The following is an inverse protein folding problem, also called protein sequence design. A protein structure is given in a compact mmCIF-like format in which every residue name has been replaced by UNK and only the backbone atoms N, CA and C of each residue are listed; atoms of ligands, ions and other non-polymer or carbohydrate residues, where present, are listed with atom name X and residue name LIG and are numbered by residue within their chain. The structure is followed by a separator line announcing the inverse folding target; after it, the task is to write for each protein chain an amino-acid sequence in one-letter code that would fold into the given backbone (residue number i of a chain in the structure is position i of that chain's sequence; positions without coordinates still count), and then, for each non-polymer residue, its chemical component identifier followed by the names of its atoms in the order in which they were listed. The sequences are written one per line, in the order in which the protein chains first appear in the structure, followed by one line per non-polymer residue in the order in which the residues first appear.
data_IF_516699708483
#
_entry.id   IF_516699708483
#
_cell.length_a   1.000
_cell.length_b   1.000
_cell.length_c   1.000
_cell.angle_alpha   90.00
_cell.angle_beta   90.00
_cell.angle_gamma   90.00
#
_symmetry.space_group_name_H-M   'P 1'
#
loop_
_entity.id
_entity.type
_entity.pdbx_description
1 polymer ?
#
# COMPACT_ATOMS: atom_id res chain seq x y z
N UNK A 1 11.80 7.85 20.14
CA UNK A 1 11.55 6.45 19.03
C UNK A 1 11.76 7.58 17.85
N UNK A 2 11.98 6.65 16.88
CA UNK A 2 12.13 7.37 15.45
C UNK A 2 10.87 7.19 14.31
N UNK A 3 10.33 8.13 13.89
CA UNK A 3 8.74 7.97 13.11
C UNK A 3 9.53 8.32 11.76
N UNK A 4 9.26 7.32 10.93
CA UNK A 4 9.95 7.54 9.49
C UNK A 4 8.63 8.34 8.89
N UNK A 5 9.34 8.97 8.11
CA UNK A 5 7.97 9.86 7.08
C UNK A 5 7.28 9.02 6.05
N UNK A 6 6.04 9.50 5.52
CA UNK A 6 5.34 9.10 4.62
C UNK A 6 6.30 9.02 3.58
N UNK A 7 6.59 7.59 2.83
CA UNK A 7 7.99 7.86 1.72
C UNK A 7 7.57 6.57 0.86
N UNK A 8 7.88 6.02 -0.59
CA UNK A 8 8.33 4.80 -1.21
C UNK A 8 9.37 4.37 0.09
N UNK A 9 9.13 2.90 0.08
CA UNK A 9 9.89 2.09 0.37
C UNK A 9 10.08 0.96 -0.46
N UNK A 10 11.26 0.28 -0.42
CA UNK A 10 11.46 -1.02 -0.91
C UNK A 10 10.91 -2.37 -0.54
N UNK A 11 9.98 -3.17 -0.65
CA UNK A 11 9.43 -4.30 0.01
C UNK A 11 9.49 -5.37 -0.93
N UNK A 12 9.86 -6.43 -0.34
CA UNK A 12 9.78 -8.07 -1.02
C UNK A 12 8.59 -8.55 -0.53
N UNK A 13 7.70 -8.58 -1.74
CA UNK A 13 6.16 -9.60 -1.60
C UNK A 13 6.59 -10.72 -2.04
N UNK A 14 5.60 -11.43 -1.72
CA UNK A 14 5.47 -13.06 -2.16
C UNK A 14 4.01 -12.73 -2.89
N UNK A 15 3.34 -13.36 -4.18
CA UNK A 15 2.09 -13.44 -4.63
C UNK A 15 2.13 -14.63 -4.88
N UNK A 16 0.72 -15.35 -4.86
CA UNK A 16 0.35 -16.97 -5.14
C UNK A 16 -0.83 -16.12 -5.85
N UNK A 17 -0.93 -17.82 -6.77
CA UNK A 17 -2.66 -17.12 -7.35
C UNK A 17 -3.51 -18.95 -7.05
N UNK A 18 -4.78 -19.07 -7.44
CA UNK A 18 -5.27 -20.12 -7.82
C UNK A 18 -5.31 -20.95 -8.76
N UNK A 19 -4.20 -22.11 -9.13
CA UNK A 19 -3.93 -22.77 -9.92
C UNK A 19 -2.68 -22.81 -10.75
N UNK A 20 -2.20 -21.95 -9.79
CA UNK A 20 -0.63 -21.49 -10.19
C UNK A 20 0.09 -22.21 -8.93
N UNK A 21 0.87 -23.63 -8.68
CA UNK A 21 1.57 -24.08 -7.72
C UNK A 21 2.55 -23.16 -6.81
N UNK A 22 3.28 -22.46 -7.85
CA UNK A 22 4.44 -21.90 -7.06
C UNK A 22 4.24 -20.18 -6.88
N UNK A 23 4.88 -19.55 -5.59
CA UNK A 23 5.07 -18.53 -5.57
C UNK A 23 5.59 -17.54 -6.35
N UNK A 24 5.63 -16.43 -6.37
CA UNK A 24 6.76 -15.30 -7.14
C UNK A 24 7.49 -14.40 -6.11
N UNK A 25 8.52 -14.13 -5.59
CA UNK A 25 8.64 -13.52 -4.96
C UNK A 25 9.45 -12.30 -5.75
N UNK A 26 9.34 -10.59 -5.09
CA UNK A 26 9.82 -10.06 -6.16
C UNK A 26 10.35 -8.80 -5.18
N UNK A 27 10.65 -7.53 -5.51
CA UNK A 27 11.20 -6.73 -4.91
C UNK A 27 9.74 -5.45 -5.29
N UNK A 28 8.83 -4.66 -4.91
CA UNK A 28 8.49 -3.47 -5.31
C UNK A 28 8.31 -2.22 -4.50
N UNK A 29 7.51 -0.97 -4.98
CA UNK A 29 8.00 -0.10 -3.81
C UNK A 29 6.50 0.01 -2.93
N UNK A 30 6.38 0.26 -1.83
CA UNK A 30 5.20 0.62 -1.41
C UNK A 30 5.13 2.13 -0.38
N UNK A 31 4.01 2.44 -0.31
CA UNK A 31 4.02 3.92 0.77
C UNK A 31 4.03 3.45 2.26
N UNK A 32 4.86 3.82 3.06
CA UNK A 32 5.00 3.33 4.33
C UNK A 32 5.50 4.60 5.15
N UNK A 33 5.00 4.79 6.60
CA UNK A 33 5.75 5.79 7.69
C UNK A 33 4.57 5.69 7.90
N UNK A 34 4.78 7.46 8.96
CA UNK A 34 4.03 8.37 9.52
C UNK A 34 3.42 9.30 9.45
N UNK A 35 2.07 10.08 9.47
CA UNK A 35 1.64 11.29 8.92
C UNK A 35 1.51 12.57 10.02
N UNK A 36 1.84 12.91 10.20
CA UNK A 36 2.27 13.80 11.37
C UNK A 36 0.89 14.89 11.74
N UNK A 37 0.02 14.72 12.70
CA UNK A 37 -0.74 15.63 12.48
C UNK A 37 -0.34 16.73 13.39
N UNK A 38 -0.71 18.17 12.90
CA UNK A 38 0.05 19.71 13.32
C UNK A 38 -1.05 20.26 13.67
N UNK A 39 -1.68 19.87 14.79
CA UNK A 39 -2.67 20.67 15.14
C UNK A 39 -2.60 19.94 16.68
N UNK A 40 -1.55 20.27 18.00
CA UNK A 40 -1.46 19.72 18.96
C UNK A 40 -2.40 20.17 20.47
N UNK A 41 -3.00 21.20 19.73
CA UNK A 41 -3.97 22.07 20.04
C UNK A 41 -5.46 21.69 20.45
N UNK A 42 -5.72 20.63 19.39
CA UNK A 42 -6.82 20.21 18.92
C UNK A 42 -7.35 18.91 20.12
N UNK A 43 -8.31 19.72 21.08
CA UNK A 43 -8.46 18.60 22.05
C UNK A 43 -9.74 18.09 22.23
N UNK A 44 -10.74 18.47 21.18
CA UNK A 44 -11.77 17.43 20.82
C UNK A 44 -12.27 16.00 20.60
N UNK A 45 -12.45 15.31 21.76
CA UNK A 45 -13.30 14.13 21.08
C UNK A 45 -13.94 13.78 20.33
N UNK A 46 -14.62 14.94 19.17
CA UNK A 46 -15.57 14.47 17.84
C UNK A 46 -14.28 14.47 16.60
N UNK A 47 -13.37 15.27 17.23
CA UNK A 47 -11.86 14.76 16.33
C UNK A 47 -11.32 13.92 15.91
N UNK A 48 -11.73 12.62 16.31
CA UNK A 48 -11.19 11.33 16.24
C UNK A 48 -11.76 10.69 14.70
N UNK A 49 -13.07 11.43 14.21
CA UNK A 49 -13.39 11.00 12.88
C UNK A 49 -12.32 10.84 11.81
N UNK A 50 -11.48 12.04 12.49
CA UNK A 50 -10.25 12.34 10.99
C UNK A 50 -9.09 11.95 11.57
N UNK A 51 -8.50 11.10 10.72
CA UNK A 51 -6.94 11.13 11.17
C UNK A 51 -6.36 11.19 9.40
N UNK A 52 -4.68 11.34 9.68
CA UNK A 52 -3.79 11.19 7.75
C UNK A 52 -3.26 9.85 8.20
N UNK A 53 -3.48 9.27 7.16
CA UNK A 53 -2.68 8.41 6.84
C UNK A 53 -1.87 8.21 5.82
N UNK A 54 -0.69 7.21 5.61
CA UNK A 54 -0.16 7.51 4.41
C UNK A 54 -0.34 6.41 3.43
N UNK A 55 -0.76 7.46 2.18
CA UNK A 55 -1.54 6.14 1.19
C UNK A 55 -0.64 7.10 0.13
N UNK A 56 -1.30 6.19 -1.41
CA UNK A 56 -0.52 6.17 -2.76
C UNK A 56 -0.78 7.20 -3.22
N UNK A 57 0.01 8.50 -3.47
CA UNK A 57 -0.53 9.60 -4.59
C UNK A 57 -0.12 9.21 -5.85
N UNK A 58 1.04 8.82 -6.35
CA UNK A 58 1.39 8.46 -7.84
C UNK A 58 1.91 6.74 -8.21
N UNK A 59 1.30 6.25 -8.54
CA UNK A 59 1.54 4.82 -8.83
C UNK A 59 1.93 4.61 -10.01
N UNK A 60 2.85 3.41 -10.24
CA UNK A 60 2.67 2.88 -12.07
C UNK A 60 2.31 1.39 -11.32
N UNK A 61 1.18 0.41 -12.36
CA UNK A 61 1.47 -0.66 -12.89
C UNK A 61 2.24 -1.68 -12.89
N UNK A 62 3.13 -2.47 -12.18
CA UNK A 62 3.54 -3.50 -13.04
C UNK A 62 2.94 -4.62 -12.97
N UNK A 63 3.36 -5.81 -14.30
CA UNK A 63 2.69 -7.38 -14.68
C UNK A 63 3.59 -8.15 -14.48
N UNK A 64 3.34 -9.46 -13.82
CA UNK A 64 4.16 -10.50 -13.77
C UNK A 64 4.02 -11.69 -13.97
N UNK A 65 4.16 -12.98 -14.45
CA UNK A 65 3.93 -13.71 -15.00
C UNK A 65 4.64 -15.35 -14.03
N UNK A 66 3.23 -15.69 -13.29
CA UNK A 66 3.55 -16.86 -12.27
C UNK A 66 3.97 -18.21 -13.30
N UNK A 67 4.95 -18.81 -12.90
CA UNK A 67 5.50 -19.99 -13.71
C UNK A 67 4.26 -21.23 -13.47
N UNK A 68 4.30 -22.25 -13.77
CA UNK A 68 3.84 -23.92 -14.16
C UNK A 68 2.24 -23.51 -13.33
N UNK A 69 1.61 -22.34 -14.00
CA UNK A 69 0.25 -22.17 -13.63
C UNK A 69 -0.98 -23.53 -14.88
N UNK A 70 -1.84 -23.73 -14.12
CA UNK A 70 -2.47 -24.66 -14.64
C UNK A 70 -3.18 -24.40 -16.27
N UNK A 71 -3.58 -25.12 -17.36
CA UNK A 71 -3.74 -24.78 -18.51
C UNK A 71 -4.85 -23.73 -18.44
N UNK A 72 -5.58 -22.74 -18.56
CA UNK A 72 -7.02 -22.01 -18.47
C UNK A 72 -7.16 -21.03 -17.23
N UNK A 73 -5.64 -20.85 -16.61
CA UNK A 73 -5.57 -19.62 -15.36
C UNK A 73 -4.56 -18.80 -16.13
N UNK A 74 -4.89 -17.85 -15.92
CA UNK A 74 -4.09 -16.59 -16.25
C UNK A 74 -2.93 -16.13 -15.10
N UNK A 75 -1.89 -17.01 -15.63
CA UNK A 75 -1.03 -16.34 -14.98
C UNK A 75 -0.24 -15.14 -14.51
N UNK A 76 -1.13 -14.42 -15.09
CA UNK A 76 -0.78 -12.78 -14.82
C UNK A 76 -1.03 -11.99 -13.29
N UNK A 77 -0.19 -11.32 -12.63
CA UNK A 77 -0.97 -10.36 -12.03
C UNK A 77 -0.41 -9.58 -11.91
N UNK A 78 -0.89 -8.27 -11.99
CA UNK A 78 -0.73 -7.07 -11.32
C UNK A 78 -0.76 -6.24 -10.32
N UNK A 79 0.40 -5.51 -10.24
CA UNK A 79 0.45 -5.01 -8.70
C UNK A 79 0.82 -3.24 -9.04
N UNK A 80 0.47 -2.52 -7.78
CA UNK A 80 1.00 -1.36 -7.93
C UNK A 80 2.65 -0.75 -7.61
N UNK A 81 3.42 0.35 -8.09
CA UNK A 81 4.25 0.28 -7.32
C UNK A 81 4.87 1.73 -7.58
N UNK A 82 4.72 1.80 -6.07
CA UNK A 82 4.57 3.12 -5.70
C UNK A 82 5.71 4.70 -6.18
N UNK A 83 5.21 5.05 -6.73
CA UNK A 83 5.98 6.36 -7.01
C UNK A 83 6.33 7.56 -6.35
N UNK A 84 5.16 7.92 -5.31
CA UNK A 84 5.27 9.00 -4.79
C UNK A 84 3.97 8.42 -3.32
N UNK A 85 4.14 8.97 -2.52
CA UNK A 85 3.14 9.25 -1.31
C UNK A 85 2.82 10.35 -0.73
N UNK A 86 1.48 10.61 0.08
CA UNK A 86 1.05 11.53 0.39
C UNK A 86 0.44 11.21 1.87
N UNK A 87 -0.12 12.18 2.66
CA UNK A 87 -0.45 12.00 3.85
C UNK A 87 -1.83 12.66 3.08
N UNK A 88 -3.11 11.18 3.27
CA UNK A 88 -4.12 12.29 3.18
C UNK A 88 -5.20 11.72 4.87
N UNK A 89 -6.05 12.51 4.78
CA UNK A 89 -7.06 12.44 5.68
C UNK A 89 -8.46 11.35 5.20
N UNK A 90 -8.94 10.61 6.20
CA UNK A 90 -9.14 9.00 6.45
C UNK A 90 -10.32 9.65 7.24
N UNK A 91 -11.47 9.39 6.85
CA UNK A 91 -12.89 9.56 8.20
C UNK A 91 -13.17 8.12 8.61
N UNK A 92 -13.62 8.01 9.43
CA UNK A 92 -14.44 6.68 9.53
C UNK A 92 -15.47 5.80 8.93
N UNK A 93 -16.21 6.93 8.06
CA UNK A 93 -17.33 6.66 7.31
C UNK A 93 -16.97 6.02 6.08
N UNK A 94 -15.06 6.16 5.56
CA UNK A 94 -14.92 5.26 4.43
C UNK A 94 -13.79 4.09 5.07
N UNK A 95 -14.00 3.33 3.85
CA UNK A 95 -13.45 1.98 3.89
C UNK A 95 -11.91 2.55 3.51
N UNK A 96 -11.76 3.10 2.43
CA UNK A 96 -10.61 3.37 1.37
C UNK A 96 -9.05 3.75 2.07
N UNK A 97 -8.97 3.60 3.53
CA UNK A 97 -7.82 4.32 3.89
C UNK A 97 -6.98 3.38 4.35
#
# INVERSE_FOLDING_TARGET
SLLLPCEPINETISVEKDGCPKCLVFQTSICSGHCITKDPSYKSPLSTVYQRVCTYRDVRYETVRLPDCRPGVDPHVTFPVALSCDCNLCTMDTSDC
#
